data_IF_395909385362
#
_entry.id   IF_395909385362
#
_cell.length_a   1.000
_cell.length_b   1.000
_cell.length_c   1.000
_cell.angle_alpha   90.00
_cell.angle_beta   90.00
_cell.angle_gamma   90.00
#
_symmetry.space_group_name_H-M   'P 1'
#
loop_
_entity.id
_entity.type
_entity.pdbx_description
1 polymer ?
#
# COMPACT_ATOMS: atom_id res chain seq x y z
N UNK A 1 -3.30 7.36 9.56
CA UNK A 1 -2.78 9.16 8.98
C UNK A 1 -1.31 8.33 8.24
N UNK A 2 -1.43 8.67 6.62
CA UNK A 2 0.13 8.05 5.97
C UNK A 2 0.90 9.73 6.00
N UNK A 3 2.34 9.08 6.21
CA UNK A 3 3.55 9.59 6.56
C UNK A 3 4.24 9.82 4.78
N UNK A 4 5.11 10.50 4.88
CA UNK A 4 6.08 10.92 3.36
C UNK A 4 7.04 9.62 4.12
N UNK A 5 7.57 9.08 3.54
CA UNK A 5 8.88 8.09 3.26
C UNK A 5 9.49 8.45 1.82
N UNK A 6 10.15 9.95 2.54
CA UNK A 6 11.33 9.70 0.61
C UNK A 6 10.30 10.35 -0.23
N UNK A 7 10.17 10.05 -1.28
CA UNK A 7 9.40 10.07 -2.41
C UNK A 7 7.79 9.26 -2.51
N UNK A 8 7.52 8.88 -1.79
CA UNK A 8 6.61 6.96 -1.38
C UNK A 8 5.91 8.17 -0.01
N UNK A 9 4.56 7.65 -0.76
CA UNK A 9 3.66 7.69 0.28
C UNK A 9 2.63 6.60 1.21
N UNK A 10 3.06 6.13 2.56
CA UNK A 10 3.20 5.14 3.15
C UNK A 10 2.12 5.08 4.64
N UNK A 11 1.10 3.97 4.09
CA UNK A 11 0.15 4.08 4.92
C UNK A 11 0.49 2.66 5.76
N UNK A 12 -0.07 2.64 7.06
CA UNK A 12 0.50 1.79 7.90
C UNK A 12 -1.03 1.34 9.00
N UNK A 13 -1.36 0.34 9.11
CA UNK A 13 -2.74 -0.19 9.36
C UNK A 13 -2.49 -1.15 10.32
N UNK A 14 -3.30 -1.39 11.40
CA UNK A 14 -3.17 -2.30 12.29
C UNK A 14 -4.45 -2.61 12.72
N UNK A 15 -5.21 -4.14 12.81
CA UNK A 15 -6.21 -5.00 13.23
C UNK A 15 -6.34 -6.09 13.61
N UNK A 16 -7.04 -6.42 14.25
CA UNK A 16 -7.38 -7.99 14.23
C UNK A 16 -8.92 -8.47 13.93
N UNK A 17 -8.29 -9.44 12.77
CA UNK A 17 -9.65 -10.05 11.90
C UNK A 17 -9.31 -11.71 12.63
N UNK A 18 -9.85 -12.27 12.66
CA UNK A 18 -10.43 -13.77 13.05
C UNK A 18 -9.24 -14.36 13.97
N UNK A 19 -9.39 -13.65 15.16
CA UNK A 19 -8.24 -13.54 16.26
C UNK A 19 -6.81 -13.64 15.66
N UNK A 20 -6.38 -12.90 14.75
CA UNK A 20 -4.84 -12.94 14.31
C UNK A 20 -4.99 -11.62 14.27
N UNK A 21 -3.81 -11.16 14.34
CA UNK A 21 -3.25 -9.83 14.73
C UNK A 21 -2.66 -9.64 12.94
N UNK A 22 -3.15 -9.04 12.17
CA UNK A 22 -3.51 -8.57 10.51
C UNK A 22 -2.75 -6.92 10.92
N UNK A 23 -1.44 -7.09 10.13
CA UNK A 23 -0.54 -5.40 9.62
C UNK A 23 -0.70 -5.41 8.37
N UNK A 24 -1.39 -4.33 7.85
CA UNK A 24 -1.30 -3.72 6.27
C UNK A 24 -0.17 -2.71 6.64
N UNK A 25 0.72 -2.42 5.01
CA UNK A 25 1.60 -1.59 4.83
C UNK A 25 0.95 -0.89 3.49
N UNK A 26 0.40 -0.12 2.93
CA UNK A 26 0.38 0.51 1.74
C UNK A 26 1.33 1.40 1.40
N UNK A 27 2.29 0.99 0.49
CA UNK A 27 3.20 1.91 -0.16
C UNK A 27 2.81 2.75 -1.49
N UNK A 28 2.47 3.71 -1.80
CA UNK A 28 1.70 4.88 -2.99
C UNK A 28 3.09 5.68 -3.15
N UNK A 29 3.14 4.91 -5.08
CA UNK A 29 4.66 5.92 -5.17
C UNK A 29 4.27 6.37 -6.84
N UNK A 30 4.21 7.73 -6.94
CA UNK A 30 3.53 8.80 -7.63
C UNK A 30 4.57 8.69 -9.04
N UNK A 31 4.02 8.49 -10.32
CA UNK A 31 4.83 7.91 -11.32
C UNK A 31 5.10 9.30 -12.08
N UNK A 32 3.71 10.17 -12.04
CA UNK A 32 3.76 11.30 -12.45
C UNK A 32 2.03 11.76 -11.58
N UNK A 33 2.13 13.26 -12.40
CA UNK A 33 0.22 13.71 -11.70
C UNK A 33 -0.71 13.04 -12.07
N UNK A 34 -1.08 12.26 -12.93
CA UNK A 34 -2.03 11.36 -13.13
C UNK A 34 -1.92 9.57 -13.12
N UNK A 35 -0.57 9.37 -12.75
CA UNK A 35 0.35 7.93 -12.70
C UNK A 35 0.67 7.71 -10.89
N UNK A 36 0.17 6.25 -10.74
CA UNK A 36 0.57 5.94 -9.49
C UNK A 36 0.40 4.42 -9.30
N UNK A 37 1.49 4.08 -8.81
CA UNK A 37 1.86 2.31 -8.20
C UNK A 37 1.58 2.26 -6.73
N UNK A 38 0.39 1.85 -6.33
CA UNK A 38 0.23 1.34 -4.82
C UNK A 38 0.96 -0.36 -5.02
N UNK A 39 1.34 -0.33 -3.65
CA UNK A 39 1.69 -1.87 -3.17
C UNK A 39 1.34 -2.48 -2.03
N UNK A 40 0.64 -3.25 -1.70
CA UNK A 40 -0.22 -3.79 -0.47
C UNK A 40 0.77 -4.61 -0.18
N UNK A 41 1.18 -4.69 1.55
CA UNK A 41 1.65 -5.70 1.93
C UNK A 41 0.72 -6.09 3.23
N UNK A 42 1.30 -7.43 3.47
CA UNK A 42 -0.20 -7.88 4.62
C UNK A 42 1.21 -8.93 5.25
N UNK A 43 0.66 -9.04 6.52
CA UNK A 43 1.52 -9.64 7.98
C UNK A 43 0.45 -10.29 8.70
N UNK A 44 0.20 -11.68 8.94
CA UNK A 44 -0.09 -12.01 10.08
C UNK A 44 0.35 -12.74 11.00
N UNK A 45 -0.10 -12.16 12.92
CA UNK A 45 0.40 -12.75 13.74
C UNK A 45 1.91 -12.59 13.32
N UNK A 46 2.28 -11.28 13.58
CA UNK A 46 3.81 -10.97 13.47
C UNK A 46 4.52 -11.54 12.34
N UNK A 47 3.96 -12.19 11.30
CA UNK A 47 5.09 -13.35 10.48
C UNK A 47 6.28 -11.71 9.53
N UNK A 48 7.16 -12.22 9.02
CA UNK A 48 7.23 -11.48 7.63
C UNK A 48 6.47 -10.51 6.96
N UNK A 49 6.54 -9.21 6.61
CA UNK A 49 5.67 -8.92 5.94
C UNK A 49 5.65 -9.27 4.29
N UNK A 50 4.53 -9.36 3.63
CA UNK A 50 4.89 -9.89 2.24
C UNK A 50 3.87 -9.11 1.25
N UNK A 51 4.04 -8.70 0.20
CA UNK A 51 3.73 -8.42 -0.53
C UNK A 51 2.56 -8.92 -1.35
N UNK A 52 0.68 -8.72 -0.67
CA UNK A 52 -0.20 -9.29 -1.39
C UNK A 52 -0.61 -9.23 -2.57
N UNK A 53 -0.41 -7.67 -2.78
CA UNK A 53 -1.03 -7.13 -4.04
C UNK A 53 -0.40 -6.06 -5.07
N UNK A 54 -0.45 -5.00 -6.41
CA UNK A 54 0.13 -4.26 -6.59
C UNK A 54 -1.32 -3.72 -7.13
N UNK A 55 -1.39 -1.94 -7.40
CA UNK A 55 -2.39 -1.85 -8.29
C UNK A 55 -1.36 -0.94 -8.84
N UNK A 56 -1.35 -0.44 -10.73
CA UNK A 56 -1.08 0.67 -11.20
C UNK A 56 -2.33 1.41 -11.55
N UNK A 57 -1.99 2.22 -11.50
CA UNK A 57 -3.03 3.38 -12.19
C UNK A 57 -2.54 3.83 -12.95
N UNK A 58 -2.83 4.81 -14.08
CA UNK A 58 -2.56 5.64 -15.62
C UNK A 58 -3.97 6.37 -15.78
N UNK A 59 -4.03 7.32 -15.75
CA UNK A 59 -5.32 8.03 -16.11
C UNK A 59 -5.01 8.10 -17.99
N UNK A 60 -5.93 7.27 -18.45
CA UNK A 60 -5.86 7.38 -20.02
C UNK A 60 -6.47 8.50 -20.35
N UNK A 61 -6.33 9.47 -20.89
CA UNK A 61 -6.51 10.64 -21.42
C UNK A 61 -7.71 10.03 -22.94
N UNK A 62 -8.69 9.82 -22.44
CA UNK A 62 -9.65 9.92 -23.50
C UNK A 62 -10.51 11.18 -24.47
N UNK A 63 -9.26 11.50 -25.71
CA UNK A 63 -9.65 12.37 -26.55
C UNK A 63 -10.88 11.94 -27.27
#
# INVERSE_FOLDING_TARGET
MGNWEGSDWVFRHEYEEDKKKVKIKQVVTATSPSSFVARFYRSENDAPMKLWWTVKHSKTEVH
#
